data_IF_803517151889
#
_entry.id   IF_803517151889
#
_cell.length_a   1.000
_cell.length_b   1.000
_cell.length_c   1.000
_cell.angle_alpha   90.00
_cell.angle_beta   90.00
_cell.angle_gamma   90.00
#
_symmetry.space_group_name_H-M   'P 1'
#
loop_
_entity.id
_entity.type
_entity.pdbx_description
1 polymer ?
#
# COMPACT_ATOMS: atom_id res chain seq x y z
N UNK A 1 -13.38 -9.48 28.52
CA UNK A 1 -14.70 -9.57 27.49
C UNK A 1 -14.32 -9.01 26.06
N UNK A 2 -14.37 -9.50 24.85
CA UNK A 2 -13.88 -9.29 23.80
C UNK A 2 -15.17 -8.63 22.73
N UNK A 3 -14.93 -7.35 22.36
CA UNK A 3 -15.90 -7.13 21.68
C UNK A 3 -15.88 -6.64 19.90
N UNK A 4 -16.22 -7.06 19.00
CA UNK A 4 -15.47 -6.92 17.36
C UNK A 4 -16.76 -6.41 16.96
N UNK A 5 -16.01 -5.35 15.81
CA UNK A 5 -17.08 -4.71 14.53
C UNK A 5 -18.18 -3.66 15.12
N UNK A 6 -17.98 -3.52 16.55
CA UNK A 6 -18.80 -2.30 16.96
C UNK A 6 -19.33 -1.21 16.32
N UNK A 7 -18.22 -0.91 15.44
CA UNK A 7 -18.86 0.47 14.37
C UNK A 7 -20.18 -0.43 13.72
N UNK A 8 -20.53 -1.45 14.03
CA UNK A 8 -21.83 -1.74 12.97
C UNK A 8 -23.22 -1.92 13.85
N UNK A 9 -22.71 -1.52 15.07
CA UNK A 9 -24.21 -1.97 16.17
C UNK A 9 -24.88 -0.60 16.13
N UNK A 10 -24.77 0.24 15.10
CA UNK A 10 -25.41 1.61 15.15
C UNK A 10 -25.52 2.10 13.60
N UNK A 11 -26.99 2.37 13.52
CA UNK A 11 -27.60 3.03 11.88
C UNK A 11 -27.92 4.72 12.50
N UNK A 12 -27.53 5.28 11.08
CA UNK A 12 -27.85 6.77 11.45
C UNK A 12 -26.31 7.50 11.95
N UNK A 13 -26.66 9.01 12.12
CA UNK A 13 -25.34 10.28 12.44
C UNK A 13 -25.29 10.20 13.36
N UNK A 14 -26.18 9.73 14.07
CA UNK A 14 -26.20 9.69 16.86
C UNK A 14 -24.89 8.42 16.49
N UNK A 15 -24.81 7.54 15.87
CA UNK A 15 -24.06 6.13 16.08
C UNK A 15 -22.69 6.21 16.64
N UNK A 16 -22.17 7.34 16.61
CA UNK A 16 -21.18 7.26 17.13
C UNK A 16 -20.92 7.38 18.54
N UNK A 17 -22.02 7.62 19.20
CA UNK A 17 -22.06 8.64 20.96
C UNK A 17 -22.50 6.99 21.29
N UNK A 18 -23.64 6.37 20.97
CA UNK A 18 -23.93 5.23 21.18
C UNK A 18 -23.22 4.27 21.59
N UNK A 19 -22.24 4.13 20.47
CA UNK A 19 -21.27 2.71 20.43
C UNK A 19 -19.69 3.49 21.69
N UNK A 20 -19.63 4.74 21.68
CA UNK A 20 -18.62 5.23 22.99
C UNK A 20 -19.79 5.08 24.19
N UNK A 21 -20.87 5.53 24.40
CA UNK A 21 -21.51 5.42 25.89
C UNK A 21 -21.84 3.29 26.13
N UNK A 22 -21.84 2.76 24.69
CA UNK A 22 -21.95 1.32 25.11
C UNK A 22 -20.09 0.61 25.67
N UNK A 23 -19.31 0.96 25.14
CA UNK A 23 -18.01 0.54 25.41
C UNK A 23 -17.42 1.70 26.90
N UNK A 24 -18.07 2.37 27.14
CA UNK A 24 -17.81 3.10 28.74
C UNK A 24 -18.61 2.41 29.86
N UNK A 25 -19.91 1.81 29.01
CA UNK A 25 -20.74 1.35 30.21
C UNK A 25 -20.37 -0.29 30.46
N UNK A 26 -19.56 -1.16 29.42
CA UNK A 26 -18.50 -2.06 29.44
C UNK A 26 -17.63 -1.88 30.00
N UNK A 27 -17.00 -1.07 30.35
CA UNK A 27 -16.14 -0.45 30.90
C UNK A 27 -16.13 -0.66 32.75
N UNK A 28 -17.59 0.04 32.96
CA UNK A 28 -17.97 -0.25 34.40
C UNK A 28 -18.27 -1.09 35.08
N UNK A 29 -18.91 -2.25 34.36
CA UNK A 29 -19.29 -3.21 34.76
C UNK A 29 -18.08 -4.27 35.56
N UNK A 30 -16.61 -3.96 35.14
CA UNK A 30 -16.00 -4.61 35.95
C UNK A 30 -14.73 -5.33 35.65
N UNK A 31 -15.10 -6.41 34.65
CA UNK A 31 -14.56 -6.90 33.60
C UNK A 31 -13.24 -6.00 32.59
N UNK A 32 -12.08 -6.50 32.38
CA UNK A 32 -11.27 -5.56 31.36
C UNK A 32 -12.14 -5.96 29.91
N UNK A 33 -12.24 -5.22 29.19
CA UNK A 33 -12.71 -4.96 27.94
C UNK A 33 -11.46 -4.80 27.02
N UNK A 34 -11.66 -5.87 26.23
CA UNK A 34 -11.15 -5.55 24.76
C UNK A 34 -11.78 -5.35 23.38
N UNK A 35 -11.64 -4.18 23.02
CA UNK A 35 -12.49 -3.92 21.39
C UNK A 35 -11.90 -3.84 20.42
N UNK A 36 -11.69 -4.33 19.75
CA UNK A 36 -11.24 -3.93 17.79
C UNK A 36 -11.86 -2.92 17.19
N UNK A 37 -11.26 -2.00 16.92
CA UNK A 37 -11.89 -0.65 16.14
C UNK A 37 -10.74 -0.59 14.88
N UNK A 38 -11.48 -0.30 13.86
CA UNK A 38 -11.03 0.39 12.34
C UNK A 38 -10.71 1.81 12.27
N UNK A 39 -9.64 2.24 11.57
CA UNK A 39 -9.28 3.76 11.96
C UNK A 39 -10.12 4.82 11.72
N UNK A 40 -11.40 4.50 10.98
CA UNK A 40 -12.66 5.28 10.73
C UNK A 40 -13.00 5.95 12.39
N UNK A 41 -13.32 4.71 12.95
CA UNK A 41 -13.54 4.65 14.69
C UNK A 41 -12.51 5.17 15.56
N UNK A 42 -11.11 5.09 15.18
CA UNK A 42 -10.20 5.40 16.14
C UNK A 42 -10.02 6.95 15.70
N UNK A 43 -10.48 7.65 14.28
CA UNK A 43 -10.61 8.77 14.16
C UNK A 43 -11.26 9.64 14.71
N UNK A 44 -12.75 9.39 15.10
CA UNK A 44 -14.06 9.46 15.40
C UNK A 44 -13.53 9.60 16.91
N UNK A 45 -13.06 8.75 17.80
CA UNK A 45 -12.26 7.83 19.43
C UNK A 45 -11.58 9.58 19.48
N UNK A 46 -10.26 9.55 18.99
CA UNK A 46 -9.31 11.06 18.65
C UNK A 46 -10.06 12.20 18.86
N UNK A 47 -11.33 12.45 18.27
CA UNK A 47 -12.07 13.45 18.15
C UNK A 47 -12.66 14.05 19.73
N UNK A 48 -12.80 13.04 20.87
CA UNK A 48 -13.40 13.00 21.60
C UNK A 48 -12.77 14.13 22.71
N UNK A 49 -13.65 14.26 24.39
CA UNK A 49 -12.93 14.72 25.36
C UNK A 49 -11.64 13.51 25.99
N UNK A 50 -11.04 14.29 26.26
CA UNK A 50 -9.39 13.69 27.00
C UNK A 50 -9.96 12.51 27.95
N UNK A 51 -11.00 12.75 28.98
CA UNK A 51 -11.85 11.90 29.62
C UNK A 51 -11.82 10.08 29.09
N UNK A 52 -12.51 10.27 27.73
CA UNK A 52 -13.07 9.03 26.95
C UNK A 52 -11.97 8.66 26.70
N UNK A 53 -10.98 9.32 26.32
CA UNK A 53 -8.93 8.82 25.81
C UNK A 53 -8.74 8.56 26.77
N UNK A 54 -8.58 8.83 27.87
CA UNK A 54 -7.76 8.39 28.82
C UNK A 54 -8.33 7.03 29.47
N UNK A 55 -9.88 6.46 29.39
CA UNK A 55 -10.51 5.47 29.09
C UNK A 55 -10.55 4.20 28.29
N UNK A 56 -10.17 4.77 26.94
CA UNK A 56 -10.69 3.77 26.30
C UNK A 56 -9.26 3.70 24.99
N UNK A 57 -8.23 4.77 25.09
CA UNK A 57 -7.49 4.72 23.82
C UNK A 57 -5.78 4.58 24.66
N UNK A 58 -5.68 4.49 26.05
CA UNK A 58 -4.63 4.29 27.33
C UNK A 58 -3.76 3.51 26.22
N UNK A 59 -4.09 2.39 26.12
CA UNK A 59 -3.09 1.45 25.71
C UNK A 59 -3.51 0.64 24.11
N UNK A 60 -3.78 0.85 23.16
CA UNK A 60 -4.04 0.99 21.70
C UNK A 60 -2.65 -0.41 21.30
N UNK A 61 -3.35 -1.56 21.09
CA UNK A 61 -2.26 -2.30 20.30
C UNK A 61 -2.79 -2.07 18.26
N UNK A 62 -1.70 -1.73 18.07
CA UNK A 62 -2.00 -1.16 16.21
C UNK A 62 -1.66 -2.51 15.72
N UNK A 63 -2.75 -2.89 14.56
CA UNK A 63 -2.48 -3.92 13.88
C UNK A 63 -2.03 -3.50 12.41
N UNK A 64 -0.53 -3.10 12.20
CA UNK A 64 -0.34 -2.97 10.77
C UNK A 64 -0.16 -4.01 9.78
N UNK A 65 -0.47 -3.35 8.51
CA UNK A 65 -0.40 -4.38 7.16
C UNK A 65 1.01 -5.22 7.42
N UNK A 66 1.37 -6.02 7.15
CA UNK A 66 2.76 -6.83 6.56
C UNK A 66 3.50 -6.00 5.91
N UNK A 67 4.63 -6.01 6.19
CA UNK A 67 5.80 -5.17 5.16
C UNK A 67 6.31 -6.37 3.92
N UNK A 68 6.59 -5.92 2.91
CA UNK A 68 7.19 -6.95 2.32
C UNK A 68 8.51 -7.69 2.65
N UNK A 69 9.35 -6.91 3.24
CA UNK A 69 10.47 -7.64 3.76
C UNK A 69 10.44 -8.30 5.07
N UNK A 70 9.36 -8.69 5.66
CA UNK A 70 8.98 -9.30 7.06
C UNK A 70 8.87 -10.81 6.76
N UNK A 71 9.72 -11.59 7.29
CA UNK A 71 9.56 -12.97 7.73
C UNK A 71 8.61 -13.42 7.29
N UNK A 72 7.70 -12.54 8.23
CA UNK A 72 5.84 -13.02 8.70
C UNK A 72 5.39 -12.99 7.43
N UNK A 73 5.52 -12.13 6.73
CA UNK A 73 4.73 -11.89 5.26
C UNK A 73 5.13 -13.16 4.41
N UNK A 74 6.47 -13.16 4.17
CA UNK A 74 7.15 -14.72 3.16
C UNK A 74 6.51 -15.71 3.81
N UNK A 75 6.34 -16.09 5.21
CA UNK A 75 5.59 -17.19 6.13
C UNK A 75 4.03 -17.43 5.40
N UNK A 76 3.52 -16.21 5.64
CA UNK A 76 2.04 -16.38 5.48
C UNK A 76 1.72 -16.51 3.91
N UNK A 77 2.62 -15.86 3.28
CA UNK A 77 2.17 -17.07 1.69
C UNK A 77 2.41 -17.99 1.44
N UNK A 78 3.48 -18.92 2.01
CA UNK A 78 3.76 -20.27 1.94
C UNK A 78 2.77 -21.16 2.54
N UNK A 79 1.99 -20.19 3.26
CA UNK A 79 1.11 -21.07 4.42
C UNK A 79 -0.27 -21.11 3.02
N UNK A 80 -0.20 -19.72 2.85
CA UNK A 80 -1.33 -20.05 1.76
C UNK A 80 -1.35 -20.96 0.45
N UNK A 81 0.17 -20.86 0.07
CA UNK A 81 0.40 -21.55 -1.15
C UNK A 81 -0.08 -22.84 -1.25
N UNK A 82 0.61 -23.51 0.64
CA UNK A 82 -0.09 -24.93 1.34
C UNK A 82 -1.16 -25.38 1.36
N UNK A 83 -1.95 -24.26 0.98
CA UNK A 83 -3.34 -24.81 1.23
C UNK A 83 -4.09 -26.07 -0.43
N UNK A 84 -2.97 -25.39 -1.22
CA UNK A 84 -4.04 -26.38 -2.31
C UNK A 84 -2.24 -25.94 -3.60
N UNK A 85 -1.01 -26.77 -3.33
CA UNK A 85 -0.17 -27.41 -3.71
C UNK A 85 0.13 -27.40 -5.16
N UNK A 86 -1.20 -28.19 -5.98
CA UNK A 86 -1.38 -28.69 -6.62
C UNK A 86 -2.21 -27.66 -8.04
N UNK A 87 -2.49 -26.83 -7.22
CA UNK A 87 -3.26 -25.44 -8.08
C UNK A 87 -2.85 -24.20 -7.95
N UNK A 88 -1.78 -23.80 -6.74
CA UNK A 88 -0.94 -22.70 -7.06
C UNK A 88 0.37 -22.95 -6.61
N UNK A 89 1.02 -22.78 -8.34
CA UNK A 89 2.22 -23.10 -8.61
C UNK A 89 2.91 -21.72 -8.48
N UNK A 90 2.73 -20.85 -7.93
CA UNK A 90 3.59 -19.60 -7.95
C UNK A 90 4.69 -19.73 -6.90
N UNK A 91 5.91 -19.55 -7.06
CA UNK A 91 7.42 -19.52 -5.84
C UNK A 91 6.94 -18.20 -5.22
N UNK A 92 6.48 -18.40 -3.58
CA UNK A 92 6.47 -17.85 -2.86
C UNK A 92 7.51 -16.53 -3.16
N UNK A 93 8.94 -16.51 -3.22
CA UNK A 93 9.79 -15.89 -3.04
C UNK A 93 9.97 -14.91 -4.27
N UNK A 94 9.28 -15.26 -5.22
CA UNK A 94 9.66 -14.26 -6.82
C UNK A 94 8.10 -13.73 -6.66
N UNK A 95 6.90 -14.20 -6.07
CA UNK A 95 5.69 -13.35 -6.07
C UNK A 95 5.28 -12.48 -5.29
N UNK A 96 6.01 -13.05 -3.76
CA UNK A 96 5.68 -11.98 -2.44
C UNK A 96 5.49 -10.48 -2.91
N UNK A 97 6.62 -9.66 -3.41
CA UNK A 97 7.02 -8.36 -4.06
C UNK A 97 5.13 -7.76 -4.78
N UNK A 98 5.11 -8.74 -5.95
CA UNK A 98 3.95 -8.80 -6.54
C UNK A 98 2.62 -9.20 -6.02
N UNK A 99 2.09 -9.98 -4.79
CA UNK A 99 1.53 -10.29 -3.80
C UNK A 99 1.38 -8.85 -2.70
N UNK A 100 2.46 -8.41 -2.57
CA UNK A 100 2.24 -7.32 -1.64
C UNK A 100 2.06 -6.19 -2.52
N UNK A 101 2.52 -5.84 -3.26
CA UNK A 101 1.70 -4.75 -4.43
C UNK A 101 0.69 -4.68 -5.04
N UNK A 102 -0.04 -5.88 -4.79
CA UNK A 102 -1.45 -6.18 -5.48
C UNK A 102 -2.50 -5.88 -4.02
N UNK A 103 -1.68 -5.88 -2.92
CA UNK A 103 -2.76 -6.19 -1.84
C UNK A 103 -2.39 -5.37 -0.62
N UNK A 104 -1.27 -4.85 -0.58
CA UNK A 104 -0.55 -3.45 0.52
C UNK A 104 -0.43 -4.48 1.43
N UNK A 105 0.09 -6.42 1.48
CA UNK A 105 0.26 -6.89 2.66
C UNK A 105 -0.85 -6.87 3.86
N UNK A 106 -2.44 -7.02 3.27
CA UNK A 106 -3.20 -7.22 4.09
C UNK A 106 -3.47 -8.72 3.71
N UNK A 107 -3.61 -9.16 4.75
CA UNK A 107 -3.95 -10.81 4.59
C UNK A 107 -5.18 -11.11 4.37
N UNK A 108 -6.55 -10.58 4.34
CA UNK A 108 -7.40 -10.83 3.87
C UNK A 108 -7.81 -10.59 2.28
N UNK A 109 -6.65 -9.44 2.01
CA UNK A 109 -7.04 -8.99 0.39
C UNK A 109 -5.87 -10.19 -0.62
N UNK A 110 -4.76 -10.70 -0.06
CA UNK A 110 -4.02 -11.86 -0.42
C UNK A 110 -5.16 -13.05 -0.66
N UNK A 111 -5.82 -13.38 0.30
CA UNK A 111 -6.71 -14.64 0.17
C UNK A 111 -7.48 -14.25 -1.21
N UNK A 112 -8.54 -13.34 -0.85
CA UNK A 112 -9.44 -12.51 -1.65
C UNK A 112 -8.79 -12.80 -3.07
N UNK A 113 -7.94 -11.74 -3.47
CA UNK A 113 -6.93 -12.07 -5.04
C UNK A 113 -6.94 -13.50 -5.49
N UNK A 114 -6.06 -14.35 -4.30
CA UNK A 114 -5.67 -15.69 -5.11
C UNK A 114 -7.04 -16.28 -5.42
N UNK A 115 -7.88 -16.80 -4.42
CA UNK A 115 -9.52 -17.05 -4.67
C UNK A 115 -10.08 -16.62 -5.95
N UNK A 116 -10.01 -15.20 -6.18
CA UNK A 116 -10.23 -15.03 -7.38
C UNK A 116 -9.79 -15.44 -8.97
N UNK A 117 -8.23 -15.23 -8.82
CA UNK A 117 -7.37 -15.79 -9.59
C UNK A 117 -7.48 -17.56 -9.81
N UNK A 118 -7.62 -18.45 -8.99
CA UNK A 118 -8.39 -19.51 -9.21
C UNK A 118 -9.62 -19.95 -9.78
N UNK A 119 -10.31 -18.75 -9.24
CA UNK A 119 -11.47 -18.77 -9.82
C UNK A 119 -11.78 -18.99 -11.85
N UNK A 120 -10.81 -17.47 -11.86
CA UNK A 120 -10.43 -17.15 -13.43
C UNK A 120 -10.10 -18.25 -14.02
N UNK A 121 -9.05 -18.48 -13.51
CA UNK A 121 -8.10 -19.66 -13.96
C UNK A 121 -9.09 -21.39 -14.31
N UNK A 122 -9.99 -21.58 -13.61
CA UNK A 122 -11.21 -22.51 -13.50
C UNK A 122 -11.82 -22.21 -14.70
N UNK A 123 -12.40 -21.02 -14.58
CA UNK A 123 -13.38 -20.82 -15.81
C UNK A 123 -13.00 -21.09 -16.73
N UNK A 124 -11.31 -20.43 -17.31
CA UNK A 124 -11.63 -20.86 -18.60
C UNK A 124 -10.74 -22.64 -18.86
N UNK A 125 -9.82 -23.01 -18.08
CA UNK A 125 -10.21 -24.37 -18.06
C UNK A 125 -9.72 -24.96 -16.40
N UNK A 126 -10.30 -26.09 -16.65
CA UNK A 126 -10.43 -27.20 -15.57
C UNK A 126 -9.52 -27.64 -15.02
N UNK A 127 -7.86 -27.84 -15.90
CA UNK A 127 -7.02 -28.25 -14.91
C UNK A 127 -5.60 -26.85 -15.21
N UNK A 128 -6.48 -25.70 -15.52
CA UNK A 128 -5.52 -24.32 -14.90
C UNK A 128 -4.75 -24.18 -13.87
N UNK A 129 -3.90 -23.89 -13.52
CA UNK A 129 -3.01 -23.27 -12.21
C UNK A 129 -2.86 -22.26 -11.95
N UNK A 130 -2.40 -21.70 -10.97
CA UNK A 130 -2.48 -20.36 -10.62
C UNK A 130 -1.08 -20.17 -10.30
N UNK A 131 -0.60 -19.22 -11.02
CA UNK A 131 0.47 -18.31 -11.44
C UNK A 131 0.81 -16.40 -10.94
N UNK A 132 1.82 -16.04 -11.85
CA UNK A 132 1.95 -14.66 -11.32
C UNK A 132 0.64 -13.87 -12.57
N UNK A 133 0.70 -14.55 -13.71
CA UNK A 133 0.36 -13.99 -14.44
C UNK A 133 -1.84 -14.01 -14.40
N UNK A 134 -2.00 -15.24 -13.32
CA UNK A 134 -3.46 -15.37 -13.16
C UNK A 134 -4.13 -14.59 -11.90
N UNK A 135 -2.60 -14.46 -11.21
CA UNK A 135 -2.95 -13.33 -10.41
C UNK A 135 -3.23 -11.71 -10.55
N UNK A 136 -2.05 -11.67 -11.79
CA UNK A 136 -2.37 -9.69 -12.58
C UNK A 136 -3.57 -9.73 -13.07
N UNK A 137 -3.80 -10.91 -13.83
CA UNK A 137 -5.25 -11.21 -14.43
C UNK A 137 -6.37 -10.80 -13.47
N UNK A 138 -6.21 -11.70 -12.38
CA UNK A 138 -7.04 -11.55 -11.04
C UNK A 138 -7.35 -9.53 -10.45
N UNK A 139 -6.26 -9.58 -10.33
CA UNK A 139 -6.11 -7.78 -10.04
C UNK A 139 -6.56 -7.00 -10.67
N UNK A 140 -6.40 -7.42 -12.29
CA UNK A 140 -7.23 -6.27 -13.30
C UNK A 140 -8.44 -6.53 -13.49
N UNK A 141 -8.68 -7.70 -12.85
CA UNK A 141 -10.62 -8.27 -13.31
C UNK A 141 -11.50 -7.27 -12.50
N UNK A 142 -12.25 -6.68 -12.77
CA UNK A 142 -13.41 -6.28 -12.28
C UNK A 142 -13.95 -6.23 -11.28
N UNK A 143 -14.03 -7.47 -10.48
CA UNK A 143 -14.26 -8.28 -9.41
C UNK A 143 -13.53 -7.45 -8.11
N UNK A 144 -12.28 -7.34 -8.37
CA UNK A 144 -11.72 -6.87 -7.29
C UNK A 144 -11.28 -5.44 -7.54
N UNK A 145 -11.40 -4.67 -8.54
CA UNK A 145 -11.90 -2.74 -8.67
C UNK A 145 -11.99 -2.47 -7.40
N UNK A 146 -12.73 -2.67 -6.54
CA UNK A 146 -12.87 -1.97 -5.09
C UNK A 146 -11.85 -1.93 -4.48
N UNK A 147 -11.29 -2.98 -4.35
CA UNK A 147 -10.01 -3.95 -3.43
C UNK A 147 -8.63 -2.96 -4.00
N UNK A 148 -8.73 -2.92 -5.48
CA UNK A 148 -7.27 -2.44 -6.22
C UNK A 148 -7.72 -0.60 -5.81
N UNK A 149 -8.78 -0.22 -5.71
CA UNK A 149 -8.51 1.43 -6.08
C UNK A 149 -8.76 1.04 -4.15
N UNK A 150 -8.58 0.79 -3.35
CA UNK A 150 -8.02 0.77 -1.93
C UNK A 150 -6.57 0.98 -1.71
N UNK A 151 -6.14 -0.21 -2.34
CA UNK A 151 -4.62 -0.66 -2.15
C UNK A 151 -3.88 0.22 -2.90
N UNK A 152 -4.29 1.04 -4.02
CA UNK A 152 -3.69 2.01 -4.40
C UNK A 152 -3.74 3.47 -3.87
N UNK A 153 -4.81 3.57 -3.19
CA UNK A 153 -4.89 4.73 -2.13
C UNK A 153 -4.01 4.49 -1.31
N UNK A 154 -4.10 3.22 -0.53
CA UNK A 154 -3.21 3.33 0.46
C UNK A 154 -1.30 3.31 0.04
N UNK A 155 -0.92 2.85 -1.32
CA UNK A 155 0.52 3.25 -1.61
C UNK A 155 0.75 4.44 -1.84
N UNK A 156 -0.60 5.17 -1.97
CA UNK A 156 -0.19 6.48 -2.73
C UNK A 156 0.17 7.65 -1.48
N UNK A 157 -1.05 7.13 -0.49
CA UNK A 157 -0.75 7.52 1.23
C UNK A 157 0.57 7.50 1.55
N UNK A 158 1.12 5.92 1.77
CA UNK A 158 2.32 5.87 2.06
C UNK A 158 3.53 6.57 1.37
N UNK A 159 3.53 6.61 0.25
CA UNK A 159 4.87 7.67 0.22
C UNK A 159 4.44 8.69 -0.54
N UNK A 160 3.32 9.57 0.00
CA UNK A 160 3.08 11.09 0.39
C UNK A 160 3.36 11.27 1.42
N UNK A 161 2.75 9.96 2.09
CA UNK A 161 2.81 10.29 3.74
C UNK A 161 2.06 11.30 3.95
N UNK A 162 0.79 12.20 2.98
CA UNK A 162 -0.34 12.32 3.49
C UNK A 162 -1.46 11.47 3.33
N UNK A 163 -2.42 12.08 4.02
CA UNK A 163 -3.56 11.21 4.51
C UNK A 163 -4.66 11.77 3.40
N UNK A 164 -4.98 10.83 2.40
CA UNK A 164 -5.80 11.10 1.34
C UNK A 164 -6.86 11.02 1.69
N UNK A 165 -7.53 9.60 2.55
CA UNK A 165 -9.05 9.25 3.04
C UNK A 165 -8.83 8.21 4.48
N UNK A 166 -9.61 9.15 5.33
CA UNK A 166 -9.63 8.61 6.73
C UNK A 166 -9.64 7.36 7.48
N UNK A 167 -10.49 6.57 6.85
CA UNK A 167 -10.40 5.06 6.98
C UNK A 167 -9.23 4.26 6.86
N UNK A 168 -8.74 4.90 5.58
CA UNK A 168 -7.39 4.14 5.15
C UNK A 168 -6.35 4.54 6.04
N UNK A 169 -6.18 5.51 6.86
CA UNK A 169 -4.71 6.17 7.51
C UNK A 169 -4.95 6.00 8.70
N UNK A 170 -3.59 5.29 9.20
CA UNK A 170 -3.36 5.05 10.81
C UNK A 170 -3.34 6.51 11.29
N UNK A 171 -4.28 7.20 12.25
CA UNK A 171 -3.97 8.35 13.01
C UNK A 171 -2.66 8.63 14.60
N UNK A 172 -2.46 7.13 14.30
CA UNK A 172 -1.18 7.01 15.39
C UNK A 172 0.02 6.63 14.42
N UNK A 173 0.34 6.77 13.45
CA UNK A 173 1.20 6.05 12.34
C UNK A 173 2.61 7.18 13.22
N UNK A 174 3.76 6.88 13.64
CA UNK A 174 4.95 7.26 14.38
C UNK A 174 4.62 7.71 15.48
N UNK A 175 4.04 6.94 16.19
CA UNK A 175 3.59 6.94 17.69
C UNK A 175 4.19 5.34 17.61
N UNK A 176 5.94 5.09 18.18
CA UNK A 176 6.42 4.10 18.66
C UNK A 176 5.78 3.26 19.46
N UNK A 177 5.23 2.04 19.73
CA UNK A 177 4.73 1.73 20.68
C UNK A 177 5.59 0.86 21.69
N UNK A 178 5.05 1.33 22.96
CA UNK A 178 6.29 1.02 24.01
C UNK A 178 7.16 -0.62 24.20
N UNK A 179 7.04 -1.54 22.93
CA UNK A 179 7.10 -2.69 22.70
C UNK A 179 7.74 -2.92 21.40
N UNK A 180 7.91 -2.80 20.10
CA UNK A 180 9.02 -3.78 19.22
C UNK A 180 9.48 -2.42 17.89
N UNK A 181 10.67 -2.93 17.77
CA UNK A 181 11.88 -2.29 17.10
C UNK A 181 11.07 -1.39 15.84
N UNK A 182 12.15 -0.67 15.32
CA UNK A 182 11.94 0.38 14.54
C UNK A 182 11.69 0.00 12.97
N UNK A 183 10.84 0.09 12.43
CA UNK A 183 10.85 -0.82 11.35
C UNK A 183 9.35 0.32 10.34
N UNK A 184 10.31 1.29 9.20
CA UNK A 184 9.00 1.47 8.30
C UNK A 184 9.30 3.15 7.97
N UNK A 185 10.57 3.70 8.07
CA UNK A 185 11.03 4.27 7.07
C UNK A 185 11.82 3.94 5.69
N UNK A 186 11.93 2.77 5.33
CA UNK A 186 13.21 2.73 4.07
C UNK A 186 12.09 1.89 3.24
N UNK A 187 10.62 1.45 3.12
CA UNK A 187 10.19 0.81 2.16
C UNK A 187 9.47 1.40 1.07
N UNK A 188 9.41 3.31 1.58
CA UNK A 188 8.42 4.22 0.74
C UNK A 188 9.70 3.78 -0.68
N UNK A 189 10.76 4.04 -0.69
CA UNK A 189 11.70 4.04 -1.83
C UNK A 189 11.39 2.90 -2.85
N UNK A 190 11.37 1.94 -2.70
CA UNK A 190 10.74 0.36 -3.58
C UNK A 190 9.38 0.24 -3.67
N UNK A 191 8.20 1.00 -3.00
CA UNK A 191 7.26 1.30 -3.31
C UNK A 191 6.86 2.49 -4.26
N UNK A 192 7.54 3.57 -4.01
CA UNK A 192 8.01 5.02 -4.73
C UNK A 192 8.25 4.20 -6.24
N UNK A 193 9.64 3.90 -6.71
CA UNK A 193 9.88 3.01 -7.45
C UNK A 193 9.22 2.29 -8.13
N UNK A 194 8.21 1.47 -8.19
CA UNK A 194 7.33 0.39 -8.88
C UNK A 194 6.19 1.45 -8.75
N UNK A 195 5.21 2.13 -8.21
CA UNK A 195 4.82 3.37 -8.53
C UNK A 195 4.96 4.12 -10.03
N UNK A 196 5.95 4.77 -9.79
CA UNK A 196 6.54 5.48 -11.12
C UNK A 196 6.71 4.72 -11.82
N UNK A 197 7.62 3.25 -11.85
CA UNK A 197 6.81 2.79 -12.86
C UNK A 197 5.94 1.97 -13.70
N UNK A 198 4.96 2.02 -12.81
CA UNK A 198 3.19 1.85 -13.50
C UNK A 198 2.56 2.96 -13.98
N UNK A 199 3.02 4.16 -13.36
CA UNK A 199 2.41 5.21 -14.18
C UNK A 199 3.21 5.06 -15.00
N UNK A 200 4.61 5.62 -15.73
CA UNK A 200 5.42 5.33 -16.90
C UNK A 200 4.79 4.07 -17.86
N UNK A 201 4.41 2.79 -17.29
CA UNK A 201 4.00 1.75 -18.09
C UNK A 201 2.42 2.55 -18.78
N UNK A 202 1.53 2.42 -17.98
CA UNK A 202 -0.05 3.10 -17.99
C UNK A 202 0.57 4.50 -18.88
N UNK A 203 1.28 5.41 -19.12
CA UNK A 203 1.49 6.85 -19.43
C UNK A 203 2.10 6.07 -21.35
N UNK A 204 2.99 5.13 -21.52
CA UNK A 204 3.48 4.46 -22.68
C UNK A 204 2.28 3.81 -23.66
N UNK A 205 1.47 3.00 -22.55
CA UNK A 205 -0.04 2.56 -22.72
C UNK A 205 -0.96 3.30 -23.47
N UNK A 206 -0.96 4.87 -22.48
CA UNK A 206 -1.69 5.88 -23.25
C UNK A 206 -1.21 6.48 -24.39
N UNK A 207 0.13 6.78 -24.98
CA UNK A 207 0.94 7.33 -25.74
C UNK A 207 0.64 5.81 -27.59
N UNK A 208 0.07 4.91 -26.75
CA UNK A 208 0.39 3.90 -28.09
C UNK A 208 -0.99 3.78 -27.83
N UNK A 209 -1.47 4.87 -29.14
CA UNK A 209 -3.09 4.54 -29.16
C UNK A 209 -3.28 3.08 -29.80
N UNK A 210 -4.74 3.08 -30.21
CA UNK A 210 -5.07 1.83 -30.44
C UNK A 210 -5.05 1.44 -31.76
N UNK A 211 -4.15 2.16 -32.82
CA UNK A 211 -3.43 1.43 -34.27
C UNK A 211 -2.29 0.71 -34.18
N UNK A 212 -1.49 0.80 -32.81
CA UNK A 212 0.11 0.37 -32.71
C UNK A 212 -0.28 -1.36 -32.06
N UNK A 213 -1.66 -1.50 -31.57
CA UNK A 213 -1.16 -3.22 -30.86
C UNK A 213 -1.24 -4.53 -31.57
N UNK A 214 -0.96 -4.11 -33.32
CA UNK A 214 -0.47 -5.16 -33.96
C UNK A 214 0.80 -5.40 -34.35
N UNK A 215 2.17 -4.68 -33.48
CA UNK A 215 3.49 -5.11 -34.32
C UNK A 215 4.10 -4.82 -32.66
N UNK A 216 4.72 -6.24 -32.44
CA UNK A 216 5.32 -6.06 -31.44
C UNK A 216 7.17 -6.05 -31.50
N UNK A 217 7.43 -5.12 -31.05
CA UNK A 217 8.59 -4.75 -31.27
C UNK A 217 9.89 -5.78 -30.86
N UNK A 218 10.64 -6.25 -32.00
CA UNK A 218 11.88 -6.93 -31.78
C UNK A 218 12.50 -6.62 -30.83
N UNK A 219 13.18 -7.21 -30.38
CA UNK A 219 14.47 -7.67 -29.30
C UNK A 219 15.42 -7.03 -29.93
N UNK A 220 15.77 -5.76 -29.90
CA UNK A 220 17.31 -5.33 -30.54
C UNK A 220 18.31 -5.43 -29.67
N UNK A 221 19.01 -6.69 -29.56
CA UNK A 221 20.03 -6.89 -28.38
C UNK A 221 21.00 -5.41 -28.70
N UNK A 222 21.14 -4.67 -27.91
CA UNK A 222 21.76 -3.40 -27.20
C UNK A 222 23.44 -4.40 -27.08
N UNK A 223 24.34 -3.53 -27.99
CA UNK A 223 25.75 -4.39 -27.85
C UNK A 223 26.00 -3.58 -26.32
N UNK A 224 26.96 -4.42 -25.30
CA UNK A 224 27.60 -3.70 -24.59
C UNK A 224 28.88 -2.93 -25.15
N UNK A 225 28.49 -1.45 -24.61
CA UNK A 225 29.64 -0.72 -24.86
C UNK A 225 30.53 -0.26 -23.80
N UNK A 226 31.62 -0.26 -23.52
CA UNK A 226 32.45 -0.23 -22.63
C UNK A 226 32.27 0.74 -21.83
N UNK A 227 32.59 1.07 -20.58
CA UNK A 227 32.55 1.99 -19.38
C UNK A 227 33.13 3.48 -19.52
N UNK A 228 32.58 4.72 -20.03
CA UNK A 228 32.88 6.65 -19.90
C UNK A 228 33.20 6.75 -18.43
N UNK A 229 34.71 7.00 -18.24
CA UNK A 229 35.26 7.43 -16.84
C UNK A 229 34.47 9.38 -17.24
N UNK A 230 33.87 9.30 -16.24
CA UNK A 230 33.53 10.60 -15.79
C UNK A 230 34.36 11.70 -14.94
N UNK A 231 34.69 12.65 -15.89
CA UNK A 231 35.62 13.99 -15.24
C UNK A 231 34.59 14.99 -14.65
N UNK A 232 34.96 15.51 -13.18
CA UNK A 232 33.95 16.41 -12.85
C UNK A 232 34.37 18.23 -13.33
N UNK A 233 33.38 18.89 -13.67
CA UNK A 233 34.05 20.13 -13.94
C UNK A 233 34.05 20.80 -12.38
N UNK A 234 35.30 21.53 -12.46
CA UNK A 234 35.04 23.13 -11.49
C UNK A 234 34.67 24.27 -12.08
N UNK A 235 33.95 24.54 -11.26
CA UNK A 235 33.14 25.50 -11.65
C UNK A 235 34.50 26.91 -11.38
N UNK A 236 35.14 27.64 -11.44
CA UNK A 236 35.26 29.18 -11.26
C UNK A 236 34.25 30.01 -10.71
N UNK A 237 34.75 30.79 -9.66
CA UNK A 237 33.73 31.76 -8.99
C UNK A 237 33.76 32.71 -10.00
N UNK A 238 32.57 33.33 -10.52
CA UNK A 238 32.41 34.40 -11.47
C UNK A 238 33.09 35.65 -11.02
N UNK A 239 33.61 36.57 -11.68
CA UNK A 239 34.30 37.57 -11.15
C UNK A 239 33.37 39.18 -11.61
N UNK A 240 33.55 39.95 -11.12
CA UNK A 240 32.91 41.34 -11.22
C UNK A 240 32.63 41.86 -12.46
N UNK A 241 33.27 41.45 -13.34
CA UNK A 241 33.25 41.94 -14.86
C UNK A 241 31.66 40.70 -15.38
N UNK A 242 31.73 39.82 -15.56
CA UNK A 242 30.78 38.64 -15.36
C UNK A 242 29.90 39.31 -15.30
N UNK A 243 29.23 39.98 -13.87
CA UNK A 243 28.40 40.29 -13.43
C UNK A 243 27.76 41.34 -13.71
N UNK A 244 28.11 42.07 -14.58
CA UNK A 244 28.09 43.39 -15.24
C UNK A 244 27.62 43.33 -16.98
N UNK A 245 28.20 42.45 -17.07
CA UNK A 245 27.78 41.50 -18.53
C UNK A 245 26.35 41.22 -18.61
N UNK A 246 25.77 40.39 -17.81
CA UNK A 246 24.65 40.03 -17.39
C UNK A 246 23.46 41.09 -16.78
N UNK A 247 23.99 41.91 -16.34
CA UNK A 247 23.17 43.24 -15.97
C UNK A 247 22.42 43.77 -17.40
N UNK A 248 23.75 43.97 -18.08
CA UNK A 248 23.37 44.73 -19.47
C UNK A 248 22.39 44.06 -20.37
N UNK A 249 22.45 42.90 -20.26
CA UNK A 249 21.99 41.99 -21.15
C UNK A 249 20.15 41.96 -20.66
N UNK A 250 19.84 42.42 -19.34
CA UNK A 250 18.38 42.46 -18.94
C UNK A 250 17.85 43.63 -19.44
N UNK A 251 18.38 44.52 -19.80
CA UNK A 251 17.96 46.01 -19.76
C UNK A 251 17.46 46.20 -21.27
N UNK A 252 17.88 45.46 -22.14
CA UNK A 252 17.44 45.95 -23.92
C UNK A 252 16.37 44.56 -24.00
N UNK A 253 15.64 44.36 -23.22
CA UNK A 253 14.35 43.31 -23.61
C UNK A 253 13.10 44.45 -23.19
#
# INVERSE_FOLDING_TARGET
MVADELQHVSFGADSNAQVTALLIKLLQIGPRVAFGANFSLLHKLLRRKQEDHQRLLTRPLLMEPMSVDDEDFSAYVRVVIGVAPEFLVFDPRQHQEQLHLYTFGIKRLVVELVVLAFRLARSKNRKATVGGQELLAAYRHFDYSANREAVELLHRQAIQKQMLREDLWCPLAGVEPITQSPSNVVDADAAIQHFERRVEEALLDAALGPKAKGESPQETRVRKRSTAVVTPIRAGKATKEDLIAGANAWNDL
#
